data_IF_777401058943
#
_entry.id   IF_777401058943
#
_cell.length_a   1.000
_cell.length_b   1.000
_cell.length_c   1.000
_cell.angle_alpha   90.00
_cell.angle_beta   90.00
_cell.angle_gamma   90.00
#
_symmetry.space_group_name_H-M   'P 1'
#
loop_
_entity.id
_entity.type
_entity.pdbx_description
1 polymer ?
#
# COMPACT_ATOMS: atom_id res chain seq x y z
N UNK A 1 -7.25 32.07 62.79
CA UNK A 1 -5.78 30.89 62.75
C UNK A 1 -6.47 29.92 62.32
N UNK A 2 -5.87 29.03 60.96
CA UNK A 2 -7.08 28.02 61.06
C UNK A 2 -5.90 26.74 61.11
N UNK A 3 -5.94 26.32 62.26
CA UNK A 3 -5.24 24.87 63.16
C UNK A 3 -5.21 23.96 62.46
N UNK A 4 -4.40 23.77 61.04
CA UNK A 4 -4.19 22.65 59.94
C UNK A 4 -3.97 21.57 60.70
N UNK A 5 -4.26 21.05 60.97
CA UNK A 5 -4.27 19.61 62.08
C UNK A 5 -3.71 18.32 61.18
N UNK A 6 -2.87 17.90 61.66
CA UNK A 6 -2.40 16.27 60.59
C UNK A 6 -3.87 15.57 60.16
N UNK A 7 -4.53 15.23 60.93
CA UNK A 7 -6.34 14.93 59.81
C UNK A 7 -6.58 15.66 58.49
N UNK A 8 -6.36 17.14 58.91
CA UNK A 8 -6.77 17.99 57.39
C UNK A 8 -5.96 17.64 56.45
N UNK A 9 -4.34 17.12 56.80
CA UNK A 9 -3.07 16.67 55.66
C UNK A 9 -3.37 15.62 55.00
N UNK A 10 -3.58 14.76 56.15
CA UNK A 10 -4.39 13.57 55.86
C UNK A 10 -5.35 13.20 54.56
N UNK A 11 -6.29 13.77 54.77
CA UNK A 11 -7.42 13.61 53.89
C UNK A 11 -7.62 14.75 52.65
N UNK A 12 -6.63 15.67 52.50
CA UNK A 12 -5.55 16.52 51.39
C UNK A 12 -4.91 15.00 50.48
N UNK A 13 -4.03 14.61 51.14
CA UNK A 13 -3.09 13.76 50.45
C UNK A 13 -4.37 12.44 49.68
N UNK A 14 -4.90 12.08 50.56
CA UNK A 14 -5.94 11.24 50.02
C UNK A 14 -6.79 11.69 48.86
N UNK A 15 -6.99 13.05 49.46
CA UNK A 15 -7.53 13.21 47.73
C UNK A 15 -6.96 14.05 46.57
N UNK A 16 -5.68 13.76 46.61
CA UNK A 16 -4.69 14.04 45.87
C UNK A 16 -4.24 12.90 44.90
N UNK A 17 -4.41 11.70 45.77
CA UNK A 17 -3.85 10.28 45.74
C UNK A 17 -5.42 10.09 44.54
N UNK A 18 -6.40 10.27 45.13
CA UNK A 18 -8.19 9.86 44.91
C UNK A 18 -8.09 10.61 43.71
N UNK A 19 -7.75 12.32 43.48
CA UNK A 19 -7.56 12.71 42.10
C UNK A 19 -7.24 11.49 41.00
N UNK A 20 -8.51 11.49 40.13
CA UNK A 20 -8.07 10.60 38.97
C UNK A 20 -6.93 10.76 38.10
N UNK A 21 -6.18 9.59 37.69
CA UNK A 21 -5.30 10.05 36.70
C UNK A 21 -5.73 9.74 35.13
N UNK A 22 -7.01 10.84 35.35
CA UNK A 22 -7.95 10.73 34.26
C UNK A 22 -7.39 12.58 33.83
N UNK A 23 -6.80 13.54 34.32
CA UNK A 23 -6.50 14.92 33.56
C UNK A 23 -5.49 14.36 32.49
N UNK A 24 -4.66 13.57 32.92
CA UNK A 24 -3.53 13.65 31.53
C UNK A 24 -4.36 12.60 30.27
N UNK A 25 -5.62 12.61 30.35
CA UNK A 25 -6.19 12.69 29.13
C UNK A 25 -7.08 13.49 28.27
N UNK A 26 -6.35 14.57 28.12
CA UNK A 26 -6.95 15.53 27.21
C UNK A 26 -7.10 14.29 26.18
N UNK A 27 -8.37 14.59 25.31
CA UNK A 27 -8.37 14.30 23.79
C UNK A 27 -7.21 14.57 22.83
N UNK A 28 -6.76 13.36 22.73
CA UNK A 28 -5.40 13.51 21.17
C UNK A 28 -6.48 14.48 20.47
N UNK A 29 -6.07 15.63 20.51
CA UNK A 29 -6.39 16.28 18.93
C UNK A 29 -6.32 15.30 18.17
N UNK A 30 -7.46 15.03 17.13
CA UNK A 30 -8.00 14.22 16.19
C UNK A 30 -7.08 15.00 15.03
N UNK A 31 -5.56 14.79 14.85
CA UNK A 31 -4.74 15.88 13.86
C UNK A 31 -6.25 16.47 12.61
N UNK A 32 -5.96 17.10 12.19
CA UNK A 32 -6.78 17.96 11.34
C UNK A 32 -6.69 17.29 10.01
N UNK A 33 -7.98 17.00 9.86
CA UNK A 33 -8.09 15.89 8.20
C UNK A 33 -6.66 16.42 7.28
N UNK A 34 -5.80 15.82 7.06
CA UNK A 34 -4.48 16.33 6.33
C UNK A 34 -5.45 16.53 4.55
N UNK A 35 -4.87 18.22 4.52
CA UNK A 35 -5.92 18.07 2.82
C UNK A 35 -4.97 17.82 2.01
N UNK A 36 -3.88 16.73 2.34
CA UNK A 36 -2.83 16.24 1.57
C UNK A 36 -3.17 14.72 0.81
N UNK A 37 -3.77 14.23 1.79
CA UNK A 37 -4.37 12.29 1.69
C UNK A 37 -5.20 12.89 0.47
N UNK A 38 -6.19 13.49 0.28
CA UNK A 38 -7.24 13.57 -0.78
C UNK A 38 -6.37 13.58 -2.34
N UNK A 39 -5.65 14.58 -1.90
CA UNK A 39 -4.89 15.00 -3.09
C UNK A 39 -3.78 14.21 -3.42
N UNK A 40 -3.02 13.16 -2.84
CA UNK A 40 -2.60 11.99 -3.27
C UNK A 40 -3.12 10.74 -3.43
N UNK A 41 -4.18 10.77 -3.08
CA UNK A 41 -4.80 9.42 -3.39
C UNK A 41 -5.29 9.72 -4.75
N UNK A 42 -5.22 11.16 -4.79
CA UNK A 42 -5.93 11.12 -6.62
C UNK A 42 -5.03 10.77 -7.21
N UNK A 43 -4.26 11.69 -6.82
CA UNK A 43 -2.54 11.47 -8.05
C UNK A 43 -1.91 9.72 -8.40
N UNK A 44 -2.32 8.92 -7.25
CA UNK A 44 -2.29 7.48 -7.13
C UNK A 44 -3.24 6.96 -8.43
N UNK A 45 -4.70 7.59 -8.34
CA UNK A 45 -5.96 6.56 -8.81
C UNK A 45 -5.74 7.27 -10.04
N UNK A 46 -5.58 8.56 -10.44
CA UNK A 46 -4.73 9.09 -11.93
C UNK A 46 -3.79 8.12 -12.64
N UNK A 47 -2.30 7.75 -11.75
CA UNK A 47 -1.52 6.68 -12.15
C UNK A 47 -2.24 5.72 -12.58
N UNK A 48 -2.38 4.84 -11.66
CA UNK A 48 -3.35 3.45 -12.04
C UNK A 48 -4.35 3.07 -12.56
N UNK A 49 -5.33 4.17 -12.39
CA UNK A 49 -6.52 3.53 -13.11
C UNK A 49 -5.97 3.36 -14.38
N UNK A 50 -5.22 3.24 -15.23
CA UNK A 50 -4.89 3.42 -16.47
C UNK A 50 -4.17 1.59 -16.73
N UNK A 51 -3.66 1.01 -15.17
CA UNK A 51 -2.90 0.13 -15.44
C UNK A 51 -4.10 -0.95 -15.39
N UNK A 52 -3.81 -2.43 -16.07
CA UNK A 52 -5.13 -3.49 -15.95
C UNK A 52 -5.03 -3.78 -14.88
N UNK A 53 -6.48 -4.19 -14.62
CA UNK A 53 -6.84 -4.98 -13.02
C UNK A 53 -6.62 -6.41 -12.84
N UNK A 54 -6.27 -6.89 -13.71
CA UNK A 54 -5.82 -8.60 -14.02
C UNK A 54 -4.36 -8.40 -14.64
N UNK A 55 -3.29 -9.17 -14.19
CA UNK A 55 -2.48 -10.06 -15.20
C UNK A 55 -3.18 -10.43 -16.37
N UNK A 56 -3.40 -9.93 -17.32
CA UNK A 56 -3.54 -10.76 -18.83
C UNK A 56 -2.46 -11.49 -19.35
N UNK A 57 -3.20 -12.59 -19.44
CA UNK A 57 -2.26 -14.19 -19.17
C UNK A 57 -1.23 -13.83 -20.45
N UNK A 58 0.01 -13.78 -20.64
CA UNK A 58 1.04 -14.05 -21.43
C UNK A 58 0.34 -14.11 -23.42
N UNK A 59 0.66 -13.01 -23.75
CA UNK A 59 0.06 -12.99 -24.98
C UNK A 59 0.63 -14.17 -25.52
N UNK A 60 0.21 -15.22 -25.95
CA UNK A 60 0.80 -16.40 -26.75
C UNK A 60 1.00 -15.98 -28.19
N UNK A 61 2.16 -15.35 -29.07
CA UNK A 61 2.59 -14.73 -30.27
C UNK A 61 1.44 -15.68 -30.99
N UNK A 62 1.19 -15.12 -32.05
CA UNK A 62 0.19 -15.34 -33.18
C UNK A 62 0.65 -16.37 -34.28
N UNK A 63 0.07 -17.86 -34.34
CA UNK A 63 1.20 -18.51 -35.01
C UNK A 63 1.56 -18.02 -36.16
N UNK A 64 2.62 -18.60 -36.62
CA UNK A 64 3.67 -17.94 -37.95
C UNK A 64 2.70 -17.80 -39.18
N UNK A 65 2.28 -17.48 -39.86
CA UNK A 65 1.56 -17.65 -41.26
C UNK A 65 2.09 -19.29 -41.57
N UNK A 66 1.36 -19.71 -42.61
CA UNK A 66 1.68 -20.91 -43.54
C UNK A 66 2.98 -20.53 -44.49
N UNK A 67 3.85 -21.67 -44.58
CA UNK A 67 4.60 -21.11 -45.11
C UNK A 67 4.35 -21.89 -47.12
N UNK A 68 4.60 -21.02 -48.08
CA UNK A 68 4.26 -21.01 -49.26
C UNK A 68 4.69 -22.65 -49.80
N UNK A 69 3.87 -23.36 -50.19
CA UNK A 69 4.23 -24.88 -51.09
C UNK A 69 5.13 -24.33 -52.39
N UNK A 70 5.87 -24.56 -52.63
CA UNK A 70 6.52 -24.65 -54.36
C UNK A 70 7.71 -25.29 -54.00
N UNK A 71 7.90 -26.23 -55.39
CA UNK A 71 8.60 -27.53 -55.64
C UNK A 71 9.64 -27.30 -56.05
N UNK A 72 10.39 -28.20 -55.64
CA UNK A 72 11.91 -29.37 -55.87
C UNK A 72 12.76 -28.09 -56.79
N UNK A 73 13.83 -28.72 -56.19
CA UNK A 73 15.00 -28.04 -56.70
C UNK A 73 16.26 -27.19 -55.79
N UNK A 74 16.94 -27.43 -54.88
CA UNK A 74 18.42 -26.57 -55.55
C UNK A 74 19.32 -26.82 -54.20
N UNK A 75 20.24 -27.98 -53.98
CA UNK A 75 20.99 -27.92 -53.14
C UNK A 75 22.31 -26.58 -52.72
N UNK A 76 22.36 -26.31 -51.61
CA UNK A 76 23.67 -25.72 -50.57
C UNK A 76 23.58 -25.47 -49.72
N UNK A 77 24.59 -26.45 -48.71
CA UNK A 77 25.43 -25.82 -47.54
C UNK A 77 24.43 -25.17 -46.30
N UNK A 78 25.27 -25.72 -45.65
CA UNK A 78 25.07 -25.34 -43.97
C UNK A 78 25.15 -23.65 -43.83
N UNK A 79 24.38 -23.05 -43.11
CA UNK A 79 24.46 -21.61 -42.49
C UNK A 79 23.64 -22.36 -40.60
N UNK A 80 24.28 -21.97 -40.25
CA UNK A 80 24.23 -22.38 -38.54
C UNK A 80 23.80 -21.05 -38.26
N UNK A 81 22.63 -21.27 -38.43
CA UNK A 81 21.88 -19.30 -37.62
C UNK A 81 21.51 -19.71 -36.28
N UNK A 82 22.28 -19.16 -35.34
CA UNK A 82 21.98 -18.68 -33.98
C UNK A 82 20.91 -18.20 -33.66
N UNK A 83 19.90 -19.34 -33.17
CA UNK A 83 18.48 -18.76 -32.76
C UNK A 83 19.22 -18.27 -31.55
N UNK A 84 19.24 -16.56 -31.48
CA UNK A 84 18.64 -16.26 -29.88
C UNK A 84 17.74 -16.23 -29.88
N UNK A 85 16.89 -17.39 -28.53
CA UNK A 85 16.04 -17.07 -27.83
C UNK A 85 15.90 -15.80 -27.45
N UNK A 86 15.01 -14.82 -28.02
CA UNK A 86 14.54 -13.38 -26.71
C UNK A 86 13.74 -14.45 -25.87
N UNK A 87 14.47 -14.17 -24.78
CA UNK A 87 13.22 -14.85 -23.83
C UNK A 87 12.42 -13.41 -23.57
N UNK A 88 11.04 -13.33 -23.84
CA UNK A 88 10.03 -11.98 -23.09
C UNK A 88 10.14 -12.04 -22.15
N UNK A 89 10.80 -11.22 -21.45
CA UNK A 89 11.26 -10.82 -20.05
C UNK A 89 9.82 -10.15 -19.43
N UNK A 90 8.83 -10.15 -18.69
CA UNK A 90 7.52 -9.23 -18.64
C UNK A 90 7.82 -7.80 -18.66
N UNK A 91 7.76 -7.39 -19.44
CA UNK A 91 8.15 -6.20 -19.63
C UNK A 91 7.31 -5.23 -18.77
N UNK A 92 7.37 -4.75 -17.67
CA UNK A 92 6.80 -3.05 -17.40
C UNK A 92 6.44 -2.02 -18.24
N UNK A 93 5.02 -2.22 -18.10
CA UNK A 93 4.47 -1.26 -19.15
C UNK A 93 4.97 0.58 -18.49
N UNK A 94 5.16 1.25 -19.27
CA UNK A 94 5.24 2.68 -18.64
C UNK A 94 4.08 3.44 -17.46
N UNK A 95 2.97 2.50 -17.84
CA UNK A 95 1.63 2.84 -16.59
C UNK A 95 1.82 2.10 -15.73
N UNK A 96 2.36 0.71 -15.57
CA UNK A 96 2.39 0.41 -14.48
C UNK A 96 4.05 0.86 -13.79
N UNK A 97 4.82 1.78 -14.27
CA UNK A 97 5.94 2.22 -13.97
C UNK A 97 5.61 3.30 -13.32
N UNK A 98 4.71 3.91 -13.78
CA UNK A 98 4.22 5.55 -13.30
C UNK A 98 3.19 5.29 -12.00
N UNK A 99 2.32 4.29 -12.10
CA UNK A 99 1.55 3.75 -11.21
C UNK A 99 2.38 3.34 -10.23
N UNK A 100 3.48 2.45 -9.73
CA UNK A 100 4.14 2.05 -9.27
C UNK A 100 4.77 3.09 -8.58
N UNK A 101 5.53 3.68 -8.82
CA UNK A 101 6.15 5.29 -8.43
C UNK A 101 5.33 6.18 -7.94
N UNK A 102 3.64 6.65 -8.57
CA UNK A 102 2.50 7.26 -7.84
C UNK A 102 2.84 6.41 -6.05
N UNK A 103 2.20 5.45 -6.14
CA UNK A 103 2.13 4.59 -4.87
C UNK A 103 3.01 4.77 -3.83
N UNK A 104 4.30 4.71 -3.89
CA UNK A 104 5.59 4.75 -3.70
C UNK A 104 5.49 6.34 -2.84
N UNK A 105 5.39 7.32 -3.35
CA UNK A 105 4.81 8.28 -2.81
C UNK A 105 3.87 8.71 -1.89
N UNK A 106 2.76 8.11 -1.86
CA UNK A 106 2.08 8.38 -0.80
C UNK A 106 2.21 7.98 0.48
N UNK A 107 1.60 8.56 1.37
CA UNK A 107 1.96 8.75 2.88
C UNK A 107 1.05 7.64 3.75
N UNK A 108 2.36 6.30 4.18
CA UNK A 108 1.44 5.67 4.89
C UNK A 108 0.51 6.23 5.97
N UNK A 109 0.76 7.29 6.71
CA UNK A 109 -0.50 7.44 7.59
C UNK A 109 -2.01 7.86 6.45
N UNK A 110 -1.28 8.22 5.78
CA UNK A 110 -2.90 8.77 4.48
C UNK A 110 -3.58 7.33 4.52
N UNK A 111 -3.11 6.56 3.92
CA UNK A 111 -3.28 4.76 3.57
C UNK A 111 -4.18 4.20 4.95
N UNK A 112 -3.29 4.71 6.16
CA UNK A 112 -3.72 3.49 7.46
C UNK A 112 -5.31 4.51 7.88
N UNK A 113 -5.10 5.77 7.72
CA UNK A 113 -6.39 6.43 8.07
C UNK A 113 -7.47 6.09 7.39
N UNK A 114 -7.68 5.31 6.30
CA UNK A 114 -8.88 5.22 4.95
C UNK A 114 -9.22 4.01 5.90
N UNK A 115 -8.07 2.55 5.79
CA UNK A 115 -8.14 1.84 6.48
C UNK A 115 -8.96 1.40 8.11
N UNK A 116 -8.74 2.66 8.74
CA UNK A 116 -9.19 2.64 9.62
C UNK A 116 -10.89 2.90 10.08
N UNK A 117 -11.67 3.17 8.91
CA UNK A 117 -12.90 3.58 8.74
C UNK A 117 -13.35 2.66 8.04
N UNK A 118 -12.71 1.12 8.10
CA UNK A 118 -13.51 -0.19 7.68
C UNK A 118 -14.18 -0.14 8.59
N UNK A 119 -15.40 -1.48 8.45
CA UNK A 119 -15.93 -1.81 9.64
C UNK A 119 -15.01 -2.64 10.10
N UNK A 120 -15.19 -2.83 11.87
CA UNK A 120 -14.13 -3.75 13.04
C UNK A 120 -13.60 -4.91 12.52
N UNK A 121 -14.61 -5.64 11.91
CA UNK A 121 -14.17 -7.04 11.17
C UNK A 121 -13.16 -7.15 10.50
N UNK A 122 -12.77 -6.07 9.31
CA UNK A 122 -11.92 -5.75 8.44
C UNK A 122 -10.91 -5.08 9.01
N UNK A 123 -11.33 -4.21 10.45
CA UNK A 123 -9.43 -3.05 10.93
C UNK A 123 -8.94 -4.12 11.48
N UNK A 124 -7.80 -4.45 10.90
CA UNK A 124 -6.41 -5.03 12.39
C UNK A 124 -6.21 -4.12 12.86
N UNK A 125 -5.45 -4.50 14.03
CA UNK A 125 -4.73 -3.36 15.10
C UNK A 125 -3.38 -3.46 14.98
N UNK A 126 -2.72 -4.09 13.76
CA UNK A 126 -1.17 -3.77 13.52
C UNK A 126 -1.13 -4.76 12.20
N UNK A 127 -1.22 -4.25 11.20
CA UNK A 127 -1.40 -4.63 9.61
C UNK A 127 -0.26 -4.02 8.61
N UNK A 128 0.21 -5.06 7.30
CA UNK A 128 0.80 -4.22 6.32
C UNK A 128 -0.57 -4.79 5.65
N UNK A 129 -0.34 -3.62 4.69
CA UNK A 129 -1.52 -3.68 3.37
C UNK A 129 -0.13 -3.73 2.46
N UNK A 130 -0.63 -4.79 1.42
CA UNK A 130 0.39 -4.34 0.32
C UNK A 130 -0.49 -4.36 -1.02
N UNK A 131 -0.18 -3.58 -2.11
CA UNK A 131 -0.53 -3.09 -3.41
C UNK A 131 0.26 -3.70 -4.19
N UNK A 132 -0.57 -4.44 -5.28
CA UNK A 132 0.31 -5.30 -6.63
C UNK A 132 -0.10 -4.43 -7.47
N UNK A 133 0.85 -4.35 -8.06
CA UNK A 133 0.81 -3.47 -9.47
C UNK A 133 1.20 -4.15 -10.50
N UNK A 134 2.50 -5.20 -10.70
CA UNK A 134 2.31 -6.53 -11.51
C UNK A 134 3.45 -7.54 -10.64
N UNK A 135 4.22 -8.02 -11.64
CA UNK A 135 5.21 -8.97 -10.93
C UNK A 135 6.37 -8.42 -10.33
N UNK A 136 7.34 -7.41 -10.73
CA UNK A 136 8.09 -6.36 -10.01
C UNK A 136 7.89 -5.44 -9.15
N UNK A 137 6.61 -5.33 -9.13
CA UNK A 137 6.15 -3.53 -8.33
C UNK A 137 5.19 -3.90 -7.36
N UNK A 138 5.44 -4.56 -6.03
CA UNK A 138 4.79 -4.44 -4.94
C UNK A 138 5.07 -3.52 -3.98
N UNK A 139 4.26 -3.00 -3.01
CA UNK A 139 4.58 -1.74 -1.76
C UNK A 139 3.45 -2.08 -0.80
N UNK A 140 4.05 -2.00 0.71
CA UNK A 140 3.63 -2.44 1.71
C UNK A 140 3.45 -1.46 2.54
N UNK A 141 2.45 -0.63 2.42
CA UNK A 141 2.64 0.27 3.70
C UNK A 141 1.91 -0.22 5.46
N UNK A 142 2.90 -0.02 6.19
CA UNK A 142 3.14 -0.41 7.65
C UNK A 142 2.07 0.56 8.49
N UNK A 143 1.29 -0.35 8.87
CA UNK A 143 0.10 0.90 9.92
C UNK A 143 -0.08 0.03 11.57
N UNK A 144 0.58 0.56 12.57
CA UNK A 144 0.33 0.74 13.76
C UNK A 144 -1.39 1.31 13.92
N UNK A 145 -2.29 -0.01 13.62
CA UNK A 145 -3.50 0.31 13.90
C UNK A 145 -4.16 0.73 15.26
N UNK A 146 -5.05 1.15 15.43
CA UNK A 146 -5.91 1.65 16.26
C UNK A 146 -5.96 1.00 17.91
N UNK A 147 -5.61 1.19 18.87
CA UNK A 147 -5.60 0.85 20.49
C UNK A 147 -7.42 1.04 20.69
N UNK A 148 -8.05 0.14 20.38
CA UNK A 148 -9.51 0.37 20.73
C UNK A 148 -9.11 0.26 22.44
N UNK A 149 -9.71 1.24 23.06
CA UNK A 149 -9.27 1.12 24.34
C UNK A 149 -11.02 0.25 24.62
N UNK A 150 -11.49 -0.59 25.45
CA UNK A 150 -12.57 -1.19 25.85
C UNK A 150 -13.48 -0.18 26.41
#
# INVERSE_FOLDING_TARGET
MVKLGIPTLFLFSIFLVALPKTLSQLPRPIPPPRPLCASQFALVNYACGRVPLFPLAPRTPPPPPPSPDSPEGQKHEHRHGHRHRHRHEPHETPEQHNCCRWLKEVDHECVCEVLVHLPAFLSRPNHDYTVFVDETCSYTYTCGGRIIRP
#
